data_IF_044937383576
#
_entry.id   IF_044937383576
#
_cell.length_a   1.000
_cell.length_b   1.000
_cell.length_c   1.000
_cell.angle_alpha   90.00
_cell.angle_beta   90.00
_cell.angle_gamma   90.00
#
_symmetry.space_group_name_H-M   'P 1'
#
loop_
_entity.id
_entity.type
_entity.pdbx_description
1 polymer ?
#
# COMPACT_ATOMS: atom_id res chain seq x y z
N UNK A 1 -11.34 -17.94 3.62
CA UNK A 1 -10.19 -18.80 3.22
C UNK A 1 -10.67 -18.10 2.11
N UNK A 2 -9.64 -17.87 1.50
CA UNK A 2 -9.31 -17.06 -0.18
C UNK A 2 -8.64 -17.99 -1.26
N UNK A 3 -9.28 -18.17 -1.93
CA UNK A 3 -8.62 -19.12 -2.81
C UNK A 3 -7.44 -17.77 -3.70
N UNK A 4 -6.54 -17.99 -3.79
CA UNK A 4 -5.01 -17.11 -4.47
C UNK A 4 -4.40 -17.61 -5.28
N UNK A 5 -5.37 -18.79 -6.07
CA UNK A 5 -4.83 -20.02 -7.04
C UNK A 5 -4.96 -18.80 -8.14
N UNK A 6 -3.99 -18.47 -9.12
CA UNK A 6 -3.73 -17.22 -10.43
C UNK A 6 -3.01 -18.06 -11.16
N UNK A 7 -3.27 -18.30 -12.52
CA UNK A 7 -2.03 -18.29 -13.74
C UNK A 7 -2.26 -17.04 -14.35
N UNK A 8 -0.44 -16.82 -13.64
CA UNK A 8 0.32 -15.78 -14.23
C UNK A 8 0.53 -15.98 -15.65
N UNK A 9 0.64 -16.78 -16.36
CA UNK A 9 1.48 -17.26 -17.65
C UNK A 9 2.56 -16.96 -18.09
N UNK A 10 3.44 -16.82 -17.03
CA UNK A 10 4.27 -17.12 -16.59
C UNK A 10 5.14 -15.33 -16.75
N UNK A 11 4.28 -14.91 -16.57
CA UNK A 11 4.70 -13.28 -16.05
C UNK A 11 5.79 -13.46 -14.59
N UNK A 12 6.74 -12.82 -15.11
CA UNK A 12 7.78 -12.30 -14.05
C UNK A 12 7.89 -10.81 -13.59
N UNK A 13 8.50 -10.13 -12.82
CA UNK A 13 8.69 -8.89 -12.45
C UNK A 13 9.79 -8.42 -13.49
N UNK A 14 9.77 -7.06 -14.14
CA UNK A 14 10.29 -6.53 -15.22
C UNK A 14 12.08 -6.46 -14.66
N UNK A 15 12.05 -5.26 -13.12
CA UNK A 15 13.76 -5.50 -12.93
C UNK A 15 14.34 -4.18 -13.28
N UNK A 16 13.65 -3.35 -14.54
CA UNK A 16 13.72 -1.92 -14.99
C UNK A 16 15.21 -1.30 -14.09
N UNK A 17 16.38 -0.98 -14.22
CA UNK A 17 17.37 -0.76 -13.53
C UNK A 17 16.57 0.95 -12.95
N UNK A 18 17.00 1.31 -12.26
CA UNK A 18 16.77 3.10 -11.53
C UNK A 18 16.49 4.15 -12.52
N UNK A 19 18.02 4.12 -12.76
CA UNK A 19 18.18 5.13 -13.77
C UNK A 19 17.51 5.51 -15.33
N UNK A 20 16.45 3.71 -15.73
CA UNK A 20 16.08 3.68 -17.09
C UNK A 20 14.02 3.72 -16.34
N UNK A 21 13.56 4.35 -15.17
CA UNK A 21 12.46 3.86 -14.82
C UNK A 21 12.19 5.67 -14.77
N UNK A 22 10.81 5.95 -15.56
CA UNK A 22 9.68 6.69 -15.39
C UNK A 22 8.91 6.56 -14.48
N UNK A 23 8.78 7.41 -13.17
CA UNK A 23 7.34 7.09 -12.31
C UNK A 23 6.33 7.65 -12.66
N UNK A 24 5.21 7.26 -12.37
CA UNK A 24 3.95 8.22 -12.94
C UNK A 24 3.21 7.68 -11.61
N UNK A 25 3.41 8.85 -10.49
CA UNK A 25 2.20 8.68 -9.31
C UNK A 25 1.00 9.07 -10.07
N UNK A 26 -0.57 7.85 -9.20
CA UNK A 26 -1.59 8.32 -9.78
C UNK A 26 -2.23 7.34 -8.65
N UNK A 27 -3.36 7.79 -8.54
CA UNK A 27 -4.68 7.54 -7.63
C UNK A 27 -5.85 6.36 -8.47
N UNK A 28 -5.52 4.96 -7.81
CA UNK A 28 -6.56 3.98 -8.89
C UNK A 28 -7.94 4.38 -9.42
N UNK A 29 -8.13 5.34 -8.14
CA UNK A 29 -9.72 6.19 -8.84
C UNK A 29 -9.81 7.06 -9.83
N UNK A 30 -9.00 7.74 -9.17
CA UNK A 30 -8.82 9.46 -9.96
C UNK A 30 -8.52 9.31 -11.15
N UNK A 31 -7.41 8.27 -11.49
CA UNK A 31 -7.36 8.41 -12.83
C UNK A 31 -8.21 7.95 -14.60
N UNK A 32 -8.71 7.15 -13.66
CA UNK A 32 -9.75 6.29 -14.75
C UNK A 32 -11.51 6.82 -14.72
N UNK A 33 -11.28 7.75 -13.30
CA UNK A 33 -12.76 7.94 -12.74
C UNK A 33 -13.57 8.89 -14.16
N UNK A 34 -12.76 9.68 -14.68
CA UNK A 34 -13.88 10.66 -15.91
C UNK A 34 -13.01 10.39 -17.19
N UNK A 35 -12.33 9.10 -17.24
CA UNK A 35 -11.98 8.67 -18.94
C UNK A 35 -12.55 8.39 -19.80
N UNK A 36 -12.63 9.07 -21.18
CA UNK A 36 -14.31 8.91 -21.65
C UNK A 36 -13.94 7.70 -22.39
N UNK A 37 -12.78 6.78 -22.42
CA UNK A 37 -12.99 5.82 -23.66
C UNK A 37 -12.37 4.38 -22.79
N UNK A 38 -12.76 4.72 -21.26
CA UNK A 38 -12.69 3.92 -20.27
C UNK A 38 -14.28 3.17 -20.00
N UNK A 39 -14.88 1.94 -20.15
CA UNK A 39 -16.19 1.27 -19.60
C UNK A 39 -16.98 2.30 -18.73
N UNK A 40 -17.93 2.91 -18.21
CA UNK A 40 -18.14 3.12 -16.68
C UNK A 40 -18.53 2.21 -15.93
N UNK A 41 -18.66 0.99 -15.90
CA UNK A 41 -18.70 -0.15 -15.41
C UNK A 41 -17.24 -0.51 -14.68
N UNK A 42 -15.70 -0.15 -15.48
CA UNK A 42 -14.55 -0.24 -14.99
C UNK A 42 -14.01 1.25 -14.70
N UNK A 43 -14.43 1.72 -14.37
CA UNK A 43 -14.05 3.55 -14.47
C UNK A 43 -13.32 3.54 -12.64
N UNK A 44 -12.52 3.73 -12.58
CA UNK A 44 -12.08 4.22 -11.03
C UNK A 44 -11.81 2.61 -10.24
N UNK A 45 -11.42 1.42 -11.26
CA UNK A 45 -11.04 0.55 -10.65
C UNK A 45 -10.01 -0.22 -11.17
N UNK A 46 -9.40 -1.21 -10.67
CA UNK A 46 -7.59 -1.61 -11.41
C UNK A 46 -7.99 -2.15 -12.99
N UNK A 47 -9.24 -2.95 -13.09
CA UNK A 47 -9.90 -2.85 -14.70
C UNK A 47 -9.64 -1.73 -15.26
N UNK A 48 -10.15 -1.05 -15.07
CA UNK A 48 -10.00 0.78 -15.33
C UNK A 48 -8.39 1.15 -16.04
N UNK A 49 -7.87 0.98 -14.05
CA UNK A 49 -6.18 0.98 -14.76
C UNK A 49 -5.57 0.16 -15.79
N UNK A 50 -5.55 -1.05 -15.79
CA UNK A 50 -5.68 -1.98 -16.97
C UNK A 50 -5.88 -1.80 -18.79
N UNK A 51 -7.02 -0.95 -18.59
CA UNK A 51 -7.62 -0.76 -19.81
C UNK A 51 -7.09 -0.51 -20.76
N UNK A 52 -6.84 -0.28 -22.04
CA UNK A 52 -5.92 -0.19 -23.35
C UNK A 52 -5.79 1.05 -23.86
N UNK A 53 -6.65 1.99 -23.08
CA UNK A 53 -6.76 3.17 -23.66
C UNK A 53 -5.78 4.20 -22.68
N UNK A 54 -5.62 3.42 -21.37
CA UNK A 54 -4.92 4.02 -20.48
C UNK A 54 -3.37 3.21 -20.59
N UNK A 55 -3.27 1.99 -20.50
CA UNK A 55 -1.89 1.40 -21.21
C UNK A 55 -1.19 2.60 -22.10
N UNK A 56 -2.14 2.76 -23.47
CA UNK A 56 -1.51 2.99 -24.48
C UNK A 56 -1.27 4.77 -23.74
N UNK A 57 -1.68 5.16 -23.19
CA UNK A 57 -1.66 6.62 -22.81
C UNK A 57 -0.32 6.69 -22.00
N UNK A 58 -0.02 5.74 -20.92
CA UNK A 58 1.60 5.93 -20.47
C UNK A 58 2.01 5.52 -21.14
N UNK A 59 2.39 4.58 -22.35
CA UNK A 59 3.18 4.93 -23.40
C UNK A 59 3.65 5.67 -23.90
N UNK A 60 2.77 6.44 -24.24
CA UNK A 60 2.99 7.71 -25.33
C UNK A 60 3.70 8.29 -24.23
N UNK A 61 3.18 8.59 -22.86
CA UNK A 61 4.06 9.52 -22.73
C UNK A 61 5.40 9.45 -21.69
N UNK A 62 5.80 7.55 -22.07
CA UNK A 62 6.90 7.21 -21.76
C UNK A 62 7.21 6.90 -20.70
N UNK A 63 6.16 6.43 -19.74
CA UNK A 63 6.03 5.87 -18.30
C UNK A 63 6.62 4.59 -18.36
N UNK A 64 7.51 4.11 -17.09
CA UNK A 64 7.71 2.81 -17.29
C UNK A 64 7.29 2.27 -16.14
N UNK A 65 6.82 2.88 -15.02
CA UNK A 65 6.69 2.59 -13.66
C UNK A 65 5.10 3.03 -13.67
N UNK A 66 4.09 2.93 -12.90
CA UNK A 66 2.93 3.35 -12.15
C UNK A 66 3.35 3.27 -10.58
N UNK A 67 3.10 4.46 -10.15
CA UNK A 67 3.00 4.43 -8.27
C UNK A 67 1.75 4.62 -8.42
N UNK A 68 0.92 3.90 -7.68
CA UNK A 68 -0.48 3.63 -7.20
C UNK A 68 -0.61 4.24 -5.62
N UNK A 69 -1.07 5.44 -5.51
CA UNK A 69 -1.63 5.63 -4.16
C UNK A 69 -2.09 4.61 -3.50
N UNK A 70 -2.40 4.70 -2.07
CA UNK A 70 -2.34 3.64 -1.22
C UNK A 70 -3.66 2.56 -1.55
N UNK A 71 -3.58 1.33 -1.64
CA UNK A 71 -4.64 0.11 -2.26
C UNK A 71 -4.37 -0.38 -1.88
N UNK A 72 -4.27 -0.47 -0.68
CA UNK A 72 -4.05 -1.42 0.89
C UNK A 72 -5.33 -1.37 1.49
N UNK A 73 -6.58 -2.17 2.00
CA UNK A 73 -7.80 -1.88 2.20
C UNK A 73 -8.01 -0.90 3.27
N UNK A 74 -8.76 0.50 3.41
CA UNK A 74 -8.39 1.30 4.18
C UNK A 74 -9.81 1.64 4.71
N UNK A 75 -10.03 2.26 5.87
CA UNK A 75 -11.03 2.90 6.53
C UNK A 75 -12.03 4.07 5.49
N UNK A 76 -13.02 3.75 5.04
CA UNK A 76 -13.36 4.54 3.51
C UNK A 76 -14.40 5.68 4.04
N UNK A 77 -14.88 6.26 5.25
CA UNK A 77 -15.51 6.80 5.51
C UNK A 77 -15.00 7.56 7.08
N UNK A 78 -14.90 9.14 7.01
CA UNK A 78 -14.23 9.65 8.09
C UNK A 78 -15.36 10.65 8.92
N UNK A 79 -15.55 10.38 10.17
CA UNK A 79 -16.36 11.90 10.46
C UNK A 79 -15.86 13.09 11.30
N UNK A 80 -15.84 13.94 10.46
CA UNK A 80 -15.16 14.95 10.81
C UNK A 80 -16.08 16.17 10.86
N UNK A 81 -16.09 17.07 12.13
CA UNK A 81 -17.61 17.57 12.40
C UNK A 81 -18.63 17.22 12.21
N UNK A 82 -18.91 16.85 12.38
CA UNK A 82 -20.46 16.02 12.46
C UNK A 82 -20.63 15.34 10.70
N UNK A 83 -19.77 15.64 9.93
CA UNK A 83 -20.22 15.21 8.59
C UNK A 83 -19.45 13.78 8.28
N UNK A 84 -20.06 12.84 7.27
CA UNK A 84 -19.28 11.94 6.73
C UNK A 84 -18.44 12.08 5.63
N UNK A 85 -17.26 12.03 5.59
CA UNK A 85 -16.69 12.47 4.42
C UNK A 85 -15.64 11.15 3.69
N UNK A 86 -15.69 10.61 2.74
CA UNK A 86 -15.28 9.71 2.04
C UNK A 86 -13.79 9.92 2.34
N UNK A 87 -12.82 8.74 2.97
CA UNK A 87 -11.67 8.66 2.65
C UNK A 87 -10.99 8.68 1.02
N UNK A 88 -10.84 9.60 0.33
CA UNK A 88 -10.19 9.58 -0.95
C UNK A 88 -8.86 9.18 -0.96
N UNK A 89 -8.11 9.25 -0.34
CA UNK A 89 -6.62 8.69 -0.65
C UNK A 89 -6.10 7.98 -0.36
N UNK A 90 -6.71 7.03 0.90
CA UNK A 90 -6.24 5.60 1.61
C UNK A 90 -5.43 5.69 2.45
N UNK A 91 -4.69 5.96 2.91
CA UNK A 91 -3.93 6.38 3.74
C UNK A 91 -4.32 6.03 5.22
N UNK A 92 -5.55 5.97 5.12
CA UNK A 92 -5.85 4.89 6.91
C UNK A 92 -6.31 3.53 6.32
N UNK A 93 -5.15 2.89 6.46
CA UNK A 93 -5.28 1.21 5.86
C UNK A 93 -5.67 0.44 7.49
N UNK A 94 -6.44 -0.14 7.18
CA UNK A 94 -6.54 -1.22 8.49
C UNK A 94 -5.94 -3.23 8.24
N UNK A 95 -5.76 -3.32 6.75
CA UNK A 95 -5.02 -4.42 6.66
C UNK A 95 -4.16 -4.34 5.87
N UNK A 96 -2.99 -4.95 6.13
CA UNK A 96 -1.86 -4.81 4.60
C UNK A 96 -1.46 -6.29 3.91
N UNK A 97 -3.16 -6.79 3.41
CA UNK A 97 -2.80 -8.09 2.61
C UNK A 97 -3.81 -8.52 1.60
N UNK A 98 -4.65 -7.02 1.96
CA UNK A 98 -5.35 -6.71 0.88
C UNK A 98 -5.95 -6.13 0.22
N UNK A 99 -6.50 -5.82 -1.40
CA UNK A 99 -6.36 -4.38 -1.80
C UNK A 99 -8.00 -4.02 -1.56
N UNK A 100 -8.21 -2.66 -2.21
CA UNK A 100 -9.22 -1.93 -1.38
C UNK A 100 -10.50 -2.21 -2.31
N UNK A 101 -11.63 -2.89 -1.67
CA UNK A 101 -12.45 -3.65 -2.19
C UNK A 101 -13.02 -2.60 -3.29
N UNK A 102 -13.15 -1.30 -2.95
CA UNK A 102 -13.58 -0.20 -3.97
C UNK A 102 -13.43 -0.07 -5.23
N UNK A 103 -12.16 -0.86 -5.34
CA UNK A 103 -11.44 -0.25 -6.36
C UNK A 103 -11.59 -1.66 -7.80
N UNK A 104 -12.16 -2.90 -6.94
CA UNK A 104 -12.79 -3.51 -7.34
C UNK A 104 -13.64 -3.50 -8.77
N UNK A 105 -14.27 -3.49 -9.83
CA UNK A 105 -15.04 -3.55 -10.76
C UNK A 105 -16.27 -5.00 -10.35
N UNK A 106 -15.31 -6.00 -10.33
CA UNK A 106 -15.98 -7.28 -9.70
C UNK A 106 -15.56 -7.61 -8.28
N UNK A 107 -16.05 -8.24 -7.30
CA UNK A 107 -15.84 -8.90 -6.21
C UNK A 107 -14.53 -10.43 -6.29
N UNK A 108 -13.53 -9.89 -6.88
CA UNK A 108 -12.40 -10.55 -7.18
C UNK A 108 -10.83 -10.03 -7.02
N UNK A 109 -10.56 -10.76 -6.29
CA UNK A 109 -8.97 -9.82 -5.90
C UNK A 109 -8.06 -10.49 -7.00
N UNK A 110 -8.10 -11.14 -8.01
CA UNK A 110 -7.69 -11.55 -9.53
C UNK A 110 -7.79 -10.28 -10.50
N UNK A 111 -8.78 -9.45 -10.02
CA UNK A 111 -8.79 -8.22 -11.00
C UNK A 111 -7.17 -7.38 -10.70
N UNK A 112 -6.67 -7.61 -9.68
CA UNK A 112 -5.73 -6.38 -9.34
C UNK A 112 -4.49 -7.77 -10.25
N UNK A 113 -4.15 -8.41 -10.01
CA UNK A 113 -3.40 -9.28 -10.47
C UNK A 113 -3.43 -9.38 -12.30
N UNK A 114 -4.48 -9.05 -12.60
CA UNK A 114 -5.08 -9.23 -14.42
C UNK A 114 -4.06 -7.88 -14.60
N UNK A 115 -4.43 -6.78 -13.72
CA UNK A 115 -3.66 -5.18 -14.41
C UNK A 115 -2.73 -5.41 -14.12
N UNK A 116 -1.90 -6.14 -12.97
CA UNK A 116 -0.28 -6.47 -12.93
C UNK A 116 -0.14 -6.98 -14.43
N UNK A 117 -0.39 -7.94 -13.70
CA UNK A 117 0.33 -9.08 -15.70
C UNK A 117 -0.13 -7.94 -16.50
N UNK A 118 -1.42 -7.45 -16.94
CA UNK A 118 -1.30 -6.47 -18.13
C UNK A 118 -0.14 -5.31 -18.47
N UNK A 119 -0.13 -4.83 -17.29
CA UNK A 119 1.10 -3.39 -17.27
C UNK A 119 2.48 -4.13 -17.37
N UNK A 120 2.77 -5.46 -16.91
CA UNK A 120 4.06 -6.07 -17.39
C UNK A 120 3.92 -6.27 -18.50
N UNK A 121 3.06 -7.03 -19.53
CA UNK A 121 2.80 -7.13 -20.48
C UNK A 121 3.16 -6.04 -21.32
N UNK A 122 3.02 -4.81 -20.95
CA UNK A 122 3.39 -3.18 -21.32
C UNK A 122 4.27 -2.72 -21.38
N UNK A 123 5.45 -3.49 -20.15
CA UNK A 123 6.62 -3.23 -20.04
C UNK A 123 6.61 -1.75 -19.25
N UNK A 124 5.62 -2.05 -17.83
CA UNK A 124 5.27 -1.22 -17.53
C UNK A 124 5.46 -1.49 -15.97
N UNK A 125 6.17 -0.97 -14.93
CA UNK A 125 6.18 -1.97 -13.34
C UNK A 125 4.96 -0.72 -12.48
N UNK A 126 4.51 -2.16 -11.76
CA UNK A 126 4.13 -1.48 -10.99
C UNK A 126 4.08 -0.85 -9.36
N UNK A 127 4.56 -0.18 -9.01
CA UNK A 127 5.04 0.38 -7.08
C UNK A 127 3.60 0.87 -6.52
N UNK A 128 3.64 0.25 -5.18
CA UNK A 128 2.54 0.41 -4.36
C UNK A 128 3.14 1.48 -3.22
N UNK A 129 2.38 2.11 -2.91
CA UNK A 129 2.48 3.91 -1.95
C UNK A 129 1.92 2.83 -0.40
N UNK A 130 2.49 2.52 0.66
CA UNK A 130 2.25 1.89 1.64
C UNK A 130 2.80 2.43 2.92
N UNK A 131 1.67 2.13 3.43
CA UNK A 131 1.40 2.93 4.58
C UNK A 131 1.56 1.98 6.03
N UNK A 132 2.68 2.10 6.38
CA UNK A 132 2.66 1.38 7.78
C UNK A 132 3.41 2.05 9.18
N UNK A 133 3.07 3.48 8.63
CA UNK A 133 3.60 4.19 10.19
C UNK A 133 2.18 4.17 11.03
N UNK A 134 1.35 3.94 10.34
CA UNK A 134 -0.47 4.09 11.16
C UNK A 134 -1.31 3.74 10.48
N UNK A 135 -2.62 3.21 11.37
CA UNK A 135 -4.00 2.78 10.73
C UNK A 135 -4.94 3.71 10.72
N UNK A 136 -5.70 3.16 10.16
CA UNK A 136 -7.45 3.79 10.29
C UNK A 136 -7.66 3.80 12.05
N UNK A 137 -7.33 3.18 12.65
CA UNK A 137 -7.79 3.61 14.29
C UNK A 137 -7.49 4.60 15.00
N UNK A 138 -6.49 5.28 14.60
CA UNK A 138 -6.30 6.83 14.68
C UNK A 138 -5.94 7.17 16.37
N UNK A 139 -6.12 7.27 17.33
CA UNK A 139 -5.85 7.78 18.58
C UNK A 139 -6.62 7.12 19.61
N UNK A 140 -6.60 7.37 20.85
CA UNK A 140 -7.57 6.59 21.97
C UNK A 140 -9.01 7.20 22.16
N UNK A 141 -9.36 7.94 21.28
CA UNK A 141 -10.90 8.15 20.53
C UNK A 141 -11.19 7.72 19.46
N UNK A 142 -10.51 7.10 18.84
CA UNK A 142 -10.65 6.31 17.13
C UNK A 142 -11.58 5.21 17.60
N UNK A 143 -11.53 4.30 16.29
CA UNK A 143 -12.76 2.79 16.61
C UNK A 143 -11.47 1.89 16.84
N UNK A 144 -11.70 0.41 17.40
CA UNK A 144 -11.38 -0.55 17.72
C UNK A 144 -12.06 -1.48 16.36
N UNK A 145 -10.58 -1.74 15.12
CA UNK A 145 -11.30 -2.54 14.17
C UNK A 145 -10.41 -3.92 13.96
N UNK A 146 -9.21 -3.70 14.19
CA UNK A 146 -7.90 -4.82 13.91
C UNK A 146 -7.21 -4.71 15.10
N UNK A 147 -5.67 -4.05 14.92
CA UNK A 147 -4.54 -4.18 15.75
C UNK A 147 -5.08 -3.49 17.28
N UNK A 148 -5.65 -2.78 17.53
CA UNK A 148 -5.74 -2.60 18.61
C UNK A 148 -6.57 -3.81 19.72
N UNK A 149 -7.83 -4.09 18.97
CA UNK A 149 -8.49 -5.09 19.35
C UNK A 149 -7.37 -6.50 19.77
N UNK A 150 -6.87 -6.89 18.70
CA UNK A 150 -5.53 -7.91 19.35
C UNK A 150 -4.89 -7.87 20.10
N UNK A 151 -3.52 -6.50 20.01
CA UNK A 151 -2.92 -6.72 21.29
C UNK A 151 -2.51 -5.27 20.88
N UNK A 152 -3.08 -3.96 21.89
CA UNK A 152 -2.36 -2.66 21.53
C UNK A 152 -0.99 -2.12 22.02
N UNK A 153 -1.18 -2.69 23.22
CA UNK A 153 0.23 -2.19 23.24
C UNK A 153 2.16 -3.10 22.84
N UNK A 154 1.41 -3.94 21.68
CA UNK A 154 2.43 -4.50 20.59
C UNK A 154 2.12 -4.12 19.52
N UNK A 155 1.07 -3.29 19.40
CA UNK A 155 0.75 -2.82 17.64
C UNK A 155 1.30 -1.41 17.85
N UNK A 156 0.80 -0.78 19.21
CA UNK A 156 0.94 0.78 18.94
C UNK A 156 2.16 1.22 20.08
N UNK A 157 2.65 2.42 19.25
CA UNK A 157 3.61 2.91 20.70
C UNK A 157 2.84 4.00 21.51
N UNK A 158 2.72 3.08 23.03
CA UNK A 158 1.98 3.95 24.00
C UNK A 158 2.85 5.16 24.60
N UNK A 159 2.07 5.98 24.60
CA UNK A 159 2.56 7.30 25.70
C UNK A 159 3.75 6.86 26.82
N UNK A 160 4.91 6.80 26.75
CA UNK A 160 5.32 6.39 28.60
C UNK A 160 4.63 6.94 29.75
N UNK A 161 4.24 7.76 29.64
CA UNK A 161 4.38 9.48 30.81
C UNK A 161 2.67 8.43 31.41
N UNK A 162 1.95 8.48 29.87
CA UNK A 162 0.43 7.41 30.59
C UNK A 162 -0.37 6.83 29.01
N UNK A 163 0.05 5.67 29.83
CA UNK A 163 -0.43 5.07 28.73
C UNK A 163 -1.99 4.46 28.24
N UNK A 164 -2.68 5.29 28.42
CA UNK A 164 -3.74 5.66 28.02
C UNK A 164 -4.36 6.55 26.69
N UNK A 165 -3.01 6.96 26.15
CA UNK A 165 -2.50 7.59 25.20
C UNK A 165 -1.85 7.08 24.10
N UNK A 166 -1.30 7.44 22.83
CA UNK A 166 -0.70 7.40 22.37
C UNK A 166 0.65 8.04 22.13
N UNK A 167 1.70 7.47 21.74
CA UNK A 167 3.01 8.36 21.08
C UNK A 167 2.91 8.69 19.98
N UNK A 168 2.54 10.14 19.00
CA UNK A 168 2.34 10.04 17.77
C UNK A 168 3.58 10.80 16.95
N UNK A 169 3.68 10.27 16.17
CA UNK A 169 5.15 10.87 15.19
C UNK A 169 4.49 10.99 13.85
N UNK A 170 3.03 10.69 13.44
CA UNK A 170 2.44 10.78 12.35
C UNK A 170 1.55 12.14 12.16
N UNK A 171 0.99 12.23 13.26
CA UNK A 171 -0.09 13.55 12.61
C UNK A 171 -1.63 12.89 13.12
N UNK A 172 -1.36 11.30 12.81
CA UNK A 172 -2.96 10.85 12.25
C UNK A 172 -3.37 10.02 13.34
N UNK A 173 -2.52 10.27 15.00
CA UNK A 173 -3.24 9.49 16.19
C UNK A 173 -2.68 9.03 16.94
N UNK A 174 -1.87 7.88 16.33
CA UNK A 174 -1.20 6.52 16.61
C UNK A 174 0.22 6.28 16.13
N UNK A 175 1.56 6.00 16.26
CA UNK A 175 2.52 5.09 15.63
C UNK A 175 2.36 3.70 15.61
N UNK A 176 2.38 3.51 14.67
CA UNK A 176 2.42 1.97 14.63
C UNK A 176 3.71 1.11 14.96
N UNK A 177 3.98 0.25 15.37
CA UNK A 177 5.06 0.31 16.54
C UNK A 177 5.78 -1.01 15.50
N UNK A 178 6.20 -0.41 14.89
CA UNK A 178 7.29 -1.13 13.83
C UNK A 178 8.53 -2.09 14.41
N UNK A 179 9.24 -1.71 15.50
CA UNK A 179 9.73 -1.70 16.41
C UNK A 179 9.90 -3.05 16.94
N UNK A 180 8.66 -3.22 17.07
CA UNK A 180 8.16 -4.77 17.91
C UNK A 180 8.44 -5.96 16.66
N UNK A 181 8.95 -6.48 17.09
CA UNK A 181 9.47 -7.78 16.70
C UNK A 181 8.47 -8.52 15.44
N UNK A 182 7.07 -8.58 16.29
CA UNK A 182 5.95 -9.00 15.38
C UNK A 182 4.96 -8.32 14.54
N UNK A 183 5.76 -7.01 14.79
CA UNK A 183 4.78 -5.75 13.66
C UNK A 183 5.60 -6.03 12.58
N UNK A 184 7.33 -6.06 13.40
CA UNK A 184 8.17 -6.24 11.94
C UNK A 184 7.74 -6.92 10.98
N UNK A 185 7.65 -8.51 11.86
CA UNK A 185 7.31 -9.80 10.74
C UNK A 185 6.13 -9.53 10.16
N UNK A 186 5.10 -8.93 10.75
CA UNK A 186 3.86 -8.62 9.86
C UNK A 186 3.97 -7.75 8.48
N UNK A 187 4.88 -6.94 9.11
CA UNK A 187 5.65 -5.81 8.03
C UNK A 187 5.52 -6.37 6.57
N UNK A 188 7.03 -6.89 6.85
CA UNK A 188 8.00 -7.65 5.94
C UNK A 188 6.85 -8.89 5.53
N UNK A 189 6.31 -9.71 5.89
CA UNK A 189 4.93 -10.72 5.82
C UNK A 189 4.34 -9.88 4.39
N UNK A 190 4.01 -8.65 4.89
CA UNK A 190 2.88 -7.92 3.83
C UNK A 190 3.69 -8.03 2.60
N UNK A 191 4.69 -7.16 2.57
CA UNK A 191 6.21 -6.78 1.85
C UNK A 191 6.17 -8.04 0.46
N UNK A 192 6.60 -9.03 1.07
CA UNK A 192 6.59 -10.47 0.28
C UNK A 192 5.63 -11.13 -0.17
N UNK A 193 4.48 -10.58 0.66
CA UNK A 193 3.07 -11.63 0.10
C UNK A 193 2.38 -10.66 -1.55
N UNK A 194 3.03 -8.74 -1.40
CA UNK A 194 2.48 -8.24 -2.51
C UNK A 194 3.64 -8.58 -3.96
N UNK A 195 4.71 -9.04 -2.97
CA UNK A 195 5.92 -9.20 -4.43
C UNK A 195 5.77 -10.62 -4.37
N UNK A 196 4.92 -11.96 -3.54
CA UNK A 196 5.50 -13.27 -4.65
C UNK A 196 4.11 -13.51 -5.19
N UNK A 197 2.79 -12.84 -4.35
CA UNK A 197 1.44 -13.30 -5.08
C UNK A 197 0.99 -12.22 -5.77
N UNK A 198 1.05 -11.26 -5.62
CA UNK A 198 0.78 -9.90 -6.12
C UNK A 198 2.22 -9.31 -7.53
N UNK A 199 2.59 -9.88 -7.27
CA UNK A 199 3.82 -9.97 -8.67
C UNK A 199 4.33 -8.35 -8.35
N UNK A 200 4.07 -7.43 -7.44
CA UNK A 200 4.72 -6.04 -7.39
C UNK A 200 6.01 -5.85 -7.65
N UNK A 201 6.72 -4.76 -8.18
CA UNK A 201 7.79 -4.45 -8.45
C UNK A 201 8.67 -3.64 -7.80
N UNK A 202 7.74 -3.05 -6.92
CA UNK A 202 8.36 -2.11 -5.45
C UNK A 202 7.16 -1.22 -4.70
N UNK A 203 7.93 -0.70 -3.70
CA UNK A 203 6.96 -0.01 -2.60
C UNK A 203 7.98 1.60 -2.85
N UNK A 204 6.62 2.79 -2.47
CA UNK A 204 7.25 3.83 -1.92
C UNK A 204 6.47 3.68 -0.15
N UNK A 205 7.17 3.79 0.57
CA UNK A 205 7.34 4.19 1.92
C UNK A 205 6.57 5.81 2.59
N UNK A 206 5.20 5.56 2.79
CA UNK A 206 4.72 6.86 3.48
C UNK A 206 5.46 6.92 4.79
N UNK A 207 5.91 8.44 5.10
CA UNK A 207 6.69 8.50 6.56
C UNK A 207 7.87 7.56 6.83
N UNK A 208 8.64 7.40 5.93
CA UNK A 208 9.64 6.64 5.87
C UNK A 208 10.73 6.63 6.63
N UNK A 209 10.61 7.73 7.50
CA UNK A 209 11.46 8.46 8.73
C UNK A 209 10.74 7.76 9.85
N UNK A 210 9.71 7.61 9.83
CA UNK A 210 9.06 7.27 11.24
C UNK A 210 9.30 5.45 11.43
N UNK A 211 8.78 4.88 10.06
CA UNK A 211 8.93 3.31 10.46
C UNK A 211 10.12 3.11 10.67
N UNK A 212 11.20 3.82 10.10
CA UNK A 212 12.53 3.89 10.64
C UNK A 212 12.99 4.24 12.16
N UNK A 213 12.65 4.61 12.70
CA UNK A 213 13.00 5.09 14.57
C UNK A 213 13.13 3.68 15.17
N UNK A 214 14.13 3.78 15.51
CA UNK A 214 14.87 2.98 17.14
C UNK A 214 14.68 3.73 18.22
N UNK A 215 14.04 3.61 19.16
CA UNK A 215 13.80 4.43 20.63
C UNK A 215 13.67 6.09 20.33
N UNK A 216 12.23 5.76 19.53
CA UNK A 216 11.67 6.97 19.04
C UNK A 216 12.23 8.03 18.64
N UNK A 217 13.71 7.90 18.05
CA UNK A 217 14.61 8.54 17.08
C UNK A 217 14.81 7.93 15.50
N UNK A 218 14.46 8.51 14.96
CA UNK A 218 15.00 8.21 13.47
C UNK A 218 16.24 7.62 13.28
N UNK A 219 16.53 6.38 13.04
CA UNK A 219 17.88 5.40 12.86
C UNK A 219 18.02 4.89 11.67
N UNK A 220 19.04 4.64 10.87
CA UNK A 220 19.66 4.15 9.96
C UNK A 220 19.75 3.04 10.22
N UNK A 221 20.24 2.52 11.01
CA UNK A 221 20.19 1.38 12.22
C UNK A 221 18.63 0.46 12.43
N UNK A 222 17.92 1.22 11.65
CA UNK A 222 16.45 0.54 12.31
C UNK A 222 15.86 -0.81 12.01
N UNK A 223 15.44 -1.80 12.63
CA UNK A 223 15.13 -2.76 12.67
C UNK A 223 14.51 -3.08 10.98
N UNK A 224 13.22 -2.07 10.52
CA UNK A 224 13.03 -2.24 9.40
C UNK A 224 14.09 -1.91 8.14
N UNK A 225 14.84 -0.86 8.28
CA UNK A 225 15.60 -0.81 7.23
C UNK A 225 16.61 -1.63 6.94
N UNK A 226 17.15 -2.74 8.20
CA UNK A 226 18.08 -3.91 7.97
C UNK A 226 17.24 -4.99 7.37
N UNK A 227 15.74 -4.92 8.08
CA UNK A 227 15.46 -6.25 7.52
C UNK A 227 14.89 -6.13 5.75
N UNK A 228 14.52 -4.80 5.70
CA UNK A 228 14.32 -4.90 4.21
C UNK A 228 15.40 -4.88 3.12
N UNK A 229 16.60 -4.15 3.33
CA UNK A 229 17.86 -4.40 3.00
C UNK A 229 18.74 -5.77 3.01
N UNK A 230 18.39 -6.47 3.93
CA UNK A 230 18.67 -7.82 4.11
C UNK A 230 17.52 -8.84 3.44
N UNK A 231 16.49 -8.60 3.52
CA UNK A 231 15.58 -9.26 2.71
C UNK A 231 15.56 -9.90 0.98
N UNK A 232 15.93 -10.92 0.59
CA UNK A 232 16.31 -11.21 -1.25
C UNK A 232 15.16 -10.79 -2.00
N UNK A 233 13.90 -10.41 -1.68
CA UNK A 233 12.77 -9.97 -2.65
C UNK A 233 12.74 -8.39 -2.44
N UNK A 234 13.47 -8.19 -1.56
CA UNK A 234 13.34 -6.58 -1.28
C UNK A 234 14.33 -6.35 -1.62
N UNK A 235 15.61 -6.92 -1.71
CA UNK A 235 16.57 -6.08 -2.79
C UNK A 235 16.43 -6.69 -4.14
N UNK A 236 15.30 -6.97 -4.76
CA UNK A 236 15.31 -6.99 -6.06
C UNK A 236 13.77 -5.70 -6.14
N UNK A 237 13.35 -5.69 -5.18
CA UNK A 237 12.24 -4.87 -5.29
C UNK A 237 12.95 -3.32 -5.11
N UNK A 238 12.04 -2.09 -6.08
CA UNK A 238 12.69 -0.78 -6.21
C UNK A 238 11.93 -0.21 -4.87
N UNK A 239 12.91 0.22 -4.14
CA UNK A 239 12.61 0.86 -2.31
C UNK A 239 12.41 2.24 -2.39
N UNK A 240 11.60 3.19 -2.74
CA UNK A 240 11.46 4.85 -2.45
C UNK A 240 10.88 5.16 -1.16
#
# INVERSE_FOLDING_TARGET
>A
VVDDAYDWEGDEPLRRPFEDTVIYETHTRGFTRLHPKVPDAKRGTFAGMSHRSVVNYLKWLGITAVELLPIHAFFGNRHKKGYIVDNYWGYESFTFFAPEQSYLSRDDICEFKDMVKTLHRNNIEVILDVVFNHTGEGNQLGPTLCYRGIDNESYYILNPENRRYYFDTTGCGATFNVQHPNVLTLVMDSLRYWVKEMHVDGFRFDLATTVSRHNLAFSQQSGFLYSTLQDPLMKQSKLI
#
